data_IF_112987979014
#
_entry.id   IF_112987979014
#
_cell.length_a   1.000
_cell.length_b   1.000
_cell.length_c   1.000
_cell.angle_alpha   90.00
_cell.angle_beta   90.00
_cell.angle_gamma   90.00
#
_symmetry.space_group_name_H-M   'P 1'
#
loop_
_entity.id
_entity.type
_entity.pdbx_description
1 polymer ?
#
# COMPACT_ATOMS: atom_id res chain seq x y z
N UNK A 1 -31.10 41.10 -7.45
CA UNK A 1 -31.79 40.11 -7.32
C UNK A 1 -31.55 38.86 -7.13
N UNK A 2 -32.38 38.48 -6.14
CA UNK A 2 -32.47 36.65 -5.70
C UNK A 2 -32.39 35.73 -6.67
N UNK A 3 -31.27 35.25 -6.29
CA UNK A 3 -31.33 33.94 -7.08
C UNK A 3 -32.20 32.68 -6.82
N UNK A 4 -33.12 32.22 -8.10
CA UNK A 4 -34.13 31.29 -8.50
C UNK A 4 -33.63 29.90 -7.85
N UNK A 5 -34.11 29.29 -7.05
CA UNK A 5 -33.79 28.27 -6.53
C UNK A 5 -34.82 27.37 -7.74
N UNK A 6 -34.31 26.66 -8.68
CA UNK A 6 -34.61 25.66 -9.27
C UNK A 6 -34.57 24.56 -8.16
N UNK A 7 -36.10 24.08 -8.15
CA UNK A 7 -36.28 23.02 -6.87
C UNK A 7 -36.27 21.83 -8.21
N UNK A 8 -35.32 20.94 -8.17
CA UNK A 8 -35.26 19.82 -8.96
C UNK A 8 -36.60 18.74 -8.44
N UNK A 9 -37.34 18.38 -8.67
CA UNK A 9 -38.28 18.18 -8.68
C UNK A 9 -37.95 16.28 -8.83
N UNK A 10 -37.21 15.86 -7.43
CA UNK A 10 -37.20 14.25 -7.83
C UNK A 10 -38.65 13.23 -7.85
N UNK A 11 -38.81 12.85 -9.02
CA UNK A 11 -39.97 12.42 -9.74
C UNK A 11 -40.82 10.78 -8.57
N UNK A 12 -39.81 10.61 -7.54
CA UNK A 12 -39.97 9.63 -6.72
C UNK A 12 -38.66 8.73 -6.22
N UNK A 13 -38.61 9.03 -4.89
CA UNK A 13 -37.66 8.25 -3.94
C UNK A 13 -37.29 7.36 -3.74
N UNK A 14 -36.96 5.83 -3.38
CA UNK A 14 -37.20 4.87 -3.12
C UNK A 14 -37.23 4.92 -1.35
N UNK A 15 -38.39 4.50 -1.16
CA UNK A 15 -38.51 4.61 0.63
C UNK A 15 -38.09 3.49 1.05
N UNK A 16 -37.05 3.13 2.22
CA UNK A 16 -37.05 2.46 3.54
C UNK A 16 -37.85 1.61 3.77
N UNK A 17 -37.57 0.83 4.71
CA UNK A 17 -38.73 0.04 5.42
C UNK A 17 -38.91 1.18 6.58
N UNK A 18 -38.26 2.05 7.42
CA UNK A 18 -38.63 2.67 8.29
C UNK A 18 -39.63 4.22 8.08
N UNK A 19 -39.83 4.15 6.62
CA UNK A 19 -40.02 5.08 5.74
C UNK A 19 -39.20 6.19 5.69
N UNK A 20 -37.93 6.54 5.63
CA UNK A 20 -36.83 7.01 5.01
C UNK A 20 -36.47 6.94 3.36
N UNK A 21 -35.20 7.80 3.15
CA UNK A 21 -35.09 7.80 2.00
C UNK A 21 -33.91 7.05 1.66
N UNK A 22 -34.06 5.96 0.51
CA UNK A 22 -32.90 5.47 0.71
C UNK A 22 -31.80 6.17 -0.58
N UNK A 23 -30.80 6.44 -0.21
CA UNK A 23 -29.66 6.91 -0.93
C UNK A 23 -27.86 6.41 -0.96
N UNK A 24 -27.77 6.36 -1.92
CA UNK A 24 -26.05 5.74 -2.18
C UNK A 24 -25.06 7.13 -2.10
N UNK A 25 -24.30 6.82 -1.11
CA UNK A 25 -23.32 7.91 -0.86
C UNK A 25 -21.88 7.39 -2.35
N UNK A 26 -22.01 9.16 -2.67
CA UNK A 26 -20.90 9.10 -3.84
C UNK A 26 -19.41 9.58 -2.84
N UNK A 27 -19.69 10.24 -1.71
CA UNK A 27 -18.20 10.02 -0.95
C UNK A 27 -18.82 9.59 0.35
N UNK A 28 -17.29 9.66 1.35
CA UNK A 28 -17.22 9.08 2.74
C UNK A 28 -18.10 10.39 3.57
N UNK A 29 -18.51 10.00 4.74
CA UNK A 29 -19.01 11.00 5.43
C UNK A 29 -18.99 9.88 6.61
N UNK A 30 -18.68 11.01 7.77
CA UNK A 30 -18.34 10.40 9.30
C UNK A 30 -19.39 9.99 10.46
N UNK A 31 -20.30 10.58 9.98
CA UNK A 31 -21.82 9.83 10.37
C UNK A 31 -22.94 8.86 9.63
N UNK A 32 -22.34 8.53 8.21
CA UNK A 32 -23.31 7.68 7.53
C UNK A 32 -22.89 6.49 7.30
N UNK A 33 -21.83 6.70 6.33
CA UNK A 33 -21.05 5.60 5.75
C UNK A 33 -19.98 6.10 4.64
N UNK A 34 -19.46 4.71 3.97
CA UNK A 34 -18.10 4.97 3.45
C UNK A 34 -18.45 5.28 1.53
N UNK A 35 -17.97 5.62 0.82
CA UNK A 35 -18.81 5.87 -0.46
C UNK A 35 -19.17 4.37 -1.07
N UNK A 36 -20.05 4.25 -1.58
CA UNK A 36 -20.65 3.15 -2.34
C UNK A 36 -21.59 2.66 -1.31
N UNK A 37 -22.01 2.77 0.07
CA UNK A 37 -22.85 2.49 1.08
C UNK A 37 -24.11 2.80 0.90
N UNK A 38 -25.24 1.90 0.90
CA UNK A 38 -26.72 2.47 0.64
C UNK A 38 -27.10 2.62 1.91
N UNK A 39 -27.47 4.16 2.38
CA UNK A 39 -27.89 4.48 3.52
C UNK A 39 -29.61 5.00 3.60
N UNK A 40 -29.86 4.68 4.15
CA UNK A 40 -31.55 5.18 4.63
C UNK A 40 -31.31 6.59 5.63
N UNK A 41 -31.81 7.57 5.24
CA UNK A 41 -31.91 8.79 5.86
C UNK A 41 -33.52 9.98 5.94
N UNK A 42 -33.65 10.63 7.01
CA UNK A 42 -34.97 11.33 6.55
C UNK A 42 -34.96 12.27 5.54
N UNK A 43 -35.79 12.48 4.70
CA UNK A 43 -36.29 13.03 3.77
C UNK A 43 -35.82 14.59 3.62
N UNK A 44 -35.74 15.15 4.81
CA UNK A 44 -34.80 16.80 4.54
C UNK A 44 -33.76 16.39 4.14
N UNK A 45 -33.10 15.88 5.01
CA UNK A 45 -31.67 15.26 5.13
C UNK A 45 -30.92 14.90 3.58
N UNK A 46 -31.92 13.84 3.26
CA UNK A 46 -31.54 13.72 2.01
C UNK A 46 -31.63 15.35 1.15
N UNK A 47 -32.49 15.55 0.95
CA UNK A 47 -33.30 16.75 -0.20
C UNK A 47 -32.32 17.83 0.54
N UNK A 48 -31.65 18.70 1.39
CA UNK A 48 -31.52 19.96 1.27
C UNK A 48 -30.31 19.69 1.50
N UNK A 49 -28.96 19.05 1.95
CA UNK A 49 -27.64 18.57 2.22
C UNK A 49 -27.07 17.18 1.29
N UNK A 50 -27.70 16.53 0.76
CA UNK A 50 -26.94 15.27 0.58
C UNK A 50 -27.04 15.32 -1.19
N UNK A 51 -28.34 15.18 -1.48
CA UNK A 51 -28.40 15.83 -3.00
C UNK A 51 -28.06 16.94 -3.33
N UNK A 52 -28.28 18.15 -3.02
CA UNK A 52 -28.19 19.32 -3.80
C UNK A 52 -26.49 19.32 -3.56
N UNK A 53 -25.59 18.91 -2.24
CA UNK A 53 -24.12 18.92 -2.57
C UNK A 53 -23.23 17.59 -3.40
N UNK A 54 -24.55 16.85 -4.11
CA UNK A 54 -23.73 15.77 -5.18
C UNK A 54 -22.98 14.48 -4.12
N UNK A 55 -23.14 14.51 -2.18
CA UNK A 55 -22.61 13.47 -1.80
C UNK A 55 -23.24 12.29 -1.68
N UNK A 56 -24.23 12.15 -2.23
CA UNK A 56 -25.20 10.45 -2.78
C UNK A 56 -25.91 11.16 -3.83
N UNK A 57 -26.51 9.84 -4.48
CA UNK A 57 -27.54 9.76 -5.65
C UNK A 57 -28.31 8.77 -5.21
N UNK A 58 -29.16 8.75 -5.79
CA UNK A 58 -31.05 7.58 -5.64
C UNK A 58 -30.35 6.38 -6.25
N UNK A 59 -30.80 5.78 -4.87
CA UNK A 59 -30.55 4.36 -4.63
C UNK A 59 -31.47 3.45 -5.82
N UNK A 60 -30.80 3.57 -7.39
CA UNK A 60 -31.91 2.64 -8.13
C UNK A 60 -30.68 1.67 -8.38
N UNK A 61 -31.53 0.31 -8.63
CA UNK A 61 -30.73 -1.12 -9.40
C UNK A 61 -29.39 -0.62 -10.06
N UNK A 62 -29.60 0.33 -11.16
CA UNK A 62 -29.22 0.85 -12.15
C UNK A 62 -27.37 0.91 -11.31
N UNK A 63 -27.48 2.07 -10.60
CA UNK A 63 -26.27 2.38 -9.86
C UNK A 63 -25.57 1.28 -8.95
N UNK A 64 -26.72 0.46 -8.08
CA UNK A 64 -26.03 0.00 -7.32
C UNK A 64 -25.29 -1.41 -8.06
N UNK A 65 -25.84 -1.89 -9.61
CA UNK A 65 -24.66 -2.72 -9.97
C UNK A 65 -23.48 -2.00 -10.64
N UNK A 66 -23.88 -0.52 -11.01
CA UNK A 66 -22.29 0.40 -11.53
C UNK A 66 -21.61 0.12 -10.36
N UNK A 67 -21.86 0.62 -8.66
CA UNK A 67 -20.95 1.14 -7.67
C UNK A 67 -20.28 -0.44 -7.49
N UNK A 68 -20.99 -2.01 -7.42
CA UNK A 68 -20.22 -3.30 -7.60
C UNK A 68 -19.51 -3.09 -8.61
N UNK A 69 -19.83 -3.30 -9.65
CA UNK A 69 -18.89 -3.13 -11.28
C UNK A 69 -17.97 -2.84 -10.87
N UNK A 70 -17.69 -1.12 -10.67
CA UNK A 70 -16.26 -0.23 -10.06
C UNK A 70 -15.51 -0.82 -8.58
N UNK A 71 -16.36 -1.47 -7.41
CA UNK A 71 -15.62 -1.91 -6.65
C UNK A 71 -14.95 -3.29 -6.86
N UNK A 72 -15.55 -4.40 -8.08
CA UNK A 72 -15.19 -5.22 -8.23
C UNK A 72 -13.83 -4.79 -9.07
N UNK A 73 -13.77 -3.54 -9.52
CA UNK A 73 -12.73 -3.66 -10.41
C UNK A 73 -11.37 -3.25 -9.87
N UNK A 74 -11.72 -2.26 -8.64
CA UNK A 74 -10.62 -1.89 -7.70
C UNK A 74 -10.81 -2.77 -6.93
N UNK A 75 -10.94 -3.98 -6.33
CA UNK A 75 -10.38 -4.86 -6.15
C UNK A 75 -9.69 -5.91 -6.59
N UNK A 76 -9.78 -6.04 -7.96
CA UNK A 76 -9.50 -6.76 -8.92
C UNK A 76 -7.72 -5.96 -8.96
N UNK A 77 -7.67 -4.68 -9.26
CA UNK A 77 -6.55 -3.90 -9.36
C UNK A 77 -5.02 -3.86 -8.30
N UNK A 78 -6.75 -3.72 -7.01
CA UNK A 78 -5.64 -4.05 -5.68
C UNK A 78 -5.03 -4.96 -5.19
N UNK A 79 -5.68 -6.39 -5.83
CA UNK A 79 -4.88 -7.93 -5.82
C UNK A 79 -3.85 -7.94 -6.69
N UNK A 80 -4.09 -7.35 -7.89
CA UNK A 80 -3.28 -7.30 -8.78
C UNK A 80 -2.06 -6.92 -8.43
N UNK A 81 -1.78 -5.63 -7.75
CA UNK A 81 -1.05 -5.23 -7.16
C UNK A 81 -0.38 -5.91 -6.17
N UNK A 82 -1.24 -6.15 -5.13
CA UNK A 82 -0.59 -6.80 -4.08
C UNK A 82 0.10 -8.50 -4.46
N UNK A 83 -0.22 -8.99 -5.87
CA UNK A 83 0.29 -10.57 -6.07
C UNK A 83 1.65 -9.68 -6.84
N UNK A 84 1.35 -8.79 -7.22
CA UNK A 84 2.75 -8.19 -8.29
C UNK A 84 4.00 -7.95 -6.76
N UNK A 85 3.45 -7.40 -6.07
CA UNK A 85 4.33 -7.32 -4.63
C UNK A 85 4.76 -8.29 -3.98
N UNK A 86 4.24 -9.71 -3.81
CA UNK A 86 4.51 -10.56 -3.77
C UNK A 86 5.22 -11.33 -4.30
N UNK A 87 4.98 -11.53 -5.83
CA UNK A 87 5.85 -11.73 -6.59
C UNK A 87 7.02 -11.50 -6.43
N UNK A 88 7.31 -9.95 -6.26
CA UNK A 88 8.43 -9.48 -5.69
C UNK A 88 9.27 -9.79 -4.80
N UNK A 89 8.66 -9.60 -3.62
CA UNK A 89 8.64 -10.31 -2.52
C UNK A 89 9.68 -11.47 -2.10
N UNK A 90 9.40 -12.76 -3.03
CA UNK A 90 9.27 -14.10 -3.35
C UNK A 90 10.69 -13.67 -4.02
N UNK A 91 10.97 -13.19 -5.22
CA UNK A 91 12.32 -12.73 -5.87
C UNK A 91 13.32 -12.25 -4.90
N UNK A 92 13.07 -11.51 -4.49
CA UNK A 92 13.82 -10.93 -3.45
C UNK A 92 14.46 -11.79 -2.54
N UNK A 93 13.77 -12.48 -1.64
CA UNK A 93 13.65 -13.73 -0.89
C UNK A 93 14.78 -15.29 -1.27
N UNK A 94 14.65 -15.17 -2.83
CA UNK A 94 15.71 -16.35 -2.89
C UNK A 94 16.75 -15.49 -3.61
N UNK A 95 16.64 -14.62 -3.59
CA UNK A 95 17.67 -13.55 -4.21
C UNK A 95 18.77 -13.60 -2.78
N UNK A 96 20.28 -13.76 -3.01
CA UNK A 96 21.29 -13.51 -1.83
C UNK A 96 22.28 -12.75 -2.44
N UNK A 97 22.26 -11.42 -2.02
CA UNK A 97 23.00 -10.42 -1.90
C UNK A 97 24.66 -10.46 -1.29
N UNK A 98 25.96 -10.84 -2.05
CA UNK A 98 27.18 -10.63 -1.24
C UNK A 98 27.46 -9.32 -1.22
N UNK A 99 27.95 -8.52 -0.08
CA UNK A 99 28.64 -7.22 0.11
C UNK A 99 29.50 -7.48 0.31
N UNK A 100 30.88 -7.07 -0.30
CA UNK A 100 32.62 -7.17 -0.13
C UNK A 100 32.30 -6.25 1.05
N UNK A 101 32.92 -6.54 2.45
CA UNK A 101 33.50 -5.03 2.82
C UNK A 101 35.17 -5.67 3.84
N UNK A 102 35.93 -4.64 3.95
CA UNK A 102 36.93 -4.99 4.78
C UNK A 102 37.02 -4.99 6.04
N UNK A 103 37.49 -5.86 6.47
CA UNK A 103 37.46 -6.95 7.90
C UNK A 103 38.70 -7.03 8.52
N UNK A 104 38.88 -6.96 9.57
CA UNK A 104 39.93 -7.33 10.63
C UNK A 104 40.24 -9.38 10.60
N UNK A 105 41.23 -10.04 11.18
CA UNK A 105 41.39 -11.10 11.22
C UNK A 105 40.70 -12.04 12.21
N UNK A 106 40.29 -11.12 13.38
CA UNK A 106 38.93 -11.40 14.38
C UNK A 106 37.67 -11.26 13.62
N UNK A 107 37.15 -10.76 12.26
CA UNK A 107 36.16 -11.04 11.86
C UNK A 107 35.63 -9.65 11.86
N UNK A 108 35.63 -8.81 12.57
CA UNK A 108 35.01 -7.41 12.41
C UNK A 108 35.25 -6.92 11.78
N UNK A 109 34.47 -6.20 11.04
CA UNK A 109 34.26 -4.67 9.75
C UNK A 109 34.53 -3.58 10.54
N UNK A 110 36.20 -2.66 9.72
CA UNK A 110 36.35 -1.59 9.53
C UNK A 110 35.22 -0.51 9.85
N UNK A 111 34.11 -1.22 8.70
CA UNK A 111 33.20 -0.49 8.58
C UNK A 111 31.53 -1.09 9.22
N UNK A 112 30.45 -0.16 9.05
CA UNK A 112 29.85 -0.15 9.32
C UNK A 112 28.88 -0.84 8.20
N UNK A 113 28.19 -1.68 7.77
CA UNK A 113 27.20 -2.71 6.89
C UNK A 113 25.75 -1.90 7.65
N UNK A 114 25.47 -0.55 6.40
CA UNK A 114 23.95 -0.07 7.13
C UNK A 114 22.95 -0.42 5.47
N UNK A 115 22.16 -0.17 6.14
CA UNK A 115 21.10 0.46 4.92
C UNK A 115 21.07 0.65 3.55
N UNK A 116 22.40 1.89 3.82
CA UNK A 116 22.85 2.62 2.15
C UNK A 116 23.53 1.32 1.24
N UNK A 117 24.50 0.44 2.07
CA UNK A 117 25.26 -0.44 1.37
C UNK A 117 24.11 -1.60 0.57
N UNK A 118 23.44 -1.99 1.66
CA UNK A 118 22.38 -2.50 1.18
C UNK A 118 21.71 -2.24 -0.09
N UNK A 119 21.05 -0.99 0.33
CA UNK A 119 20.47 -0.74 -0.81
C UNK A 119 21.25 -0.76 -2.33
N UNK A 120 22.22 -0.22 -2.31
CA UNK A 120 23.12 0.05 -3.66
C UNK A 120 23.33 -1.33 -3.91
N UNK A 121 23.79 -2.34 -3.47
CA UNK A 121 23.94 -3.64 -3.42
C UNK A 121 22.70 -4.49 -4.24
N UNK A 122 21.53 -3.77 -3.97
CA UNK A 122 20.12 -4.25 -4.31
C UNK A 122 20.17 -3.65 -5.60
N UNK A 123 20.47 -2.22 -6.06
CA UNK A 123 20.29 -1.86 -7.24
C UNK A 123 21.10 -2.53 -7.87
N UNK A 124 22.34 -3.22 -7.93
CA UNK A 124 23.39 -3.61 -8.72
C UNK A 124 22.82 -4.87 -9.36
N UNK A 125 22.25 -5.66 -8.26
CA UNK A 125 21.12 -6.94 -8.62
C UNK A 125 20.00 -6.35 -9.13
N UNK A 126 19.77 -5.22 -9.68
CA UNK A 126 18.54 -4.84 -10.29
C UNK A 126 16.93 -4.45 -9.68
N UNK A 127 16.94 -4.73 -8.42
CA UNK A 127 15.72 -4.05 -7.61
C UNK A 127 15.93 -2.82 -7.31
N UNK A 128 15.53 -2.04 -6.88
CA UNK A 128 15.33 -0.39 -6.97
C UNK A 128 14.21 -0.50 -5.59
N UNK A 129 14.83 -0.23 -4.14
CA UNK A 129 14.23 -0.29 -2.90
C UNK A 129 14.61 0.91 -2.44
N UNK A 130 13.78 1.60 -1.41
CA UNK A 130 14.17 2.70 -0.86
C UNK A 130 14.58 2.70 0.59
N UNK A 131 15.40 3.00 1.41
CA UNK A 131 16.42 2.95 2.34
C UNK A 131 15.60 2.78 3.80
N UNK A 132 14.37 3.88 4.01
CA UNK A 132 12.89 3.64 4.55
C UNK A 132 12.41 2.00 4.44
N UNK A 133 12.37 1.43 3.49
CA UNK A 133 11.86 0.33 3.46
C UNK A 133 12.84 -0.96 3.96
N UNK A 134 13.87 -0.73 4.53
CA UNK A 134 15.04 -1.83 4.74
C UNK A 134 14.98 -1.85 6.52
N UNK A 135 14.41 -2.55 7.27
CA UNK A 135 14.30 -2.62 8.51
C UNK A 135 15.73 -3.77 8.96
N UNK A 136 16.21 -2.54 9.49
CA UNK A 136 18.03 -3.47 10.20
C UNK A 136 17.12 -2.62 11.69
N UNK A 137 17.96 -4.31 12.59
CA UNK A 137 18.18 -3.84 13.82
C UNK A 137 19.09 -3.21 15.07
N UNK A 138 20.02 -3.36 14.02
CA UNK A 138 21.58 -2.67 14.16
C UNK A 138 22.55 -2.72 13.18
N UNK A 139 23.35 -1.83 12.98
CA UNK A 139 24.41 -1.62 12.12
C UNK A 139 25.30 -3.07 12.37
N UNK A 140 25.48 -3.55 11.31
CA UNK A 140 26.45 -5.06 10.95
C UNK A 140 27.60 -4.60 11.16
N UNK A 141 28.31 -5.12 11.83
CA UNK A 141 29.78 -4.79 12.25
C UNK A 141 30.84 -6.31 12.46
N UNK A 142 30.18 -7.60 11.65
CA UNK A 142 31.09 -8.86 11.85
C UNK A 142 30.49 -8.86 10.14
N UNK A 143 31.79 -10.11 10.06
CA UNK A 143 31.09 -11.17 8.86
C UNK A 143 30.38 -11.78 9.15
N UNK A 144 29.44 -12.24 8.25
CA UNK A 144 28.30 -12.93 8.51
C UNK A 144 27.19 -13.08 7.79
N UNK A 145 26.18 -14.44 7.74
CA UNK A 145 24.95 -13.96 7.24
C UNK A 145 23.65 -13.60 8.17
N UNK A 146 22.94 -12.21 7.88
CA UNK A 146 22.55 -11.73 7.92
C UNK A 146 21.11 -11.95 7.24
N UNK A 147 20.04 -11.98 7.87
CA UNK A 147 18.29 -11.67 7.61
C UNK A 147 17.99 -10.53 7.64
N UNK A 148 17.31 -9.77 6.45
CA UNK A 148 17.11 -8.60 6.49
C UNK A 148 15.72 -8.19 6.11
N UNK A 149 14.95 -7.79 7.11
CA UNK A 149 13.36 -7.58 6.57
C UNK A 149 13.27 -6.66 5.96
N UNK A 150 12.50 -6.42 4.28
CA UNK A 150 12.42 -5.56 3.97
C UNK A 150 11.01 -5.60 3.69
N UNK A 151 10.15 -4.37 4.18
CA UNK A 151 8.71 -3.72 3.97
C UNK A 151 8.44 -3.17 2.85
N UNK A 152 7.82 -3.63 1.88
CA UNK A 152 7.60 -3.21 0.22
C UNK A 152 6.37 -2.57 0.07
N UNK A 153 5.24 -3.42 0.83
CA UNK A 153 3.81 -2.49 0.69
C UNK A 153 3.35 -3.03 2.14
N UNK A 154 1.70 -2.61 2.42
CA UNK A 154 1.20 -2.53 3.66
C UNK A 154 1.28 -3.71 4.23
N UNK A 155 1.32 -4.79 3.55
CA UNK A 155 1.26 -6.43 3.45
C UNK A 155 1.39 -7.36 3.24
N UNK A 156 2.80 -6.75 2.64
CA UNK A 156 3.83 -7.47 2.21
C UNK A 156 5.64 -7.19 2.86
N UNK A 157 6.00 -7.96 3.26
CA UNK A 157 7.17 -8.11 4.00
C UNK A 157 8.09 -9.15 3.40
N UNK A 158 9.64 -8.89 2.93
CA UNK A 158 10.65 -9.51 2.09
C UNK A 158 11.77 -10.16 3.47
N UNK A 159 11.79 -11.18 3.28
CA UNK A 159 13.44 -11.59 3.90
C UNK A 159 14.53 -11.65 2.97
N UNK A 160 15.24 -10.91 3.13
CA UNK A 160 16.05 -10.91 1.83
C UNK A 160 17.75 -11.45 2.76
N UNK A 161 18.52 -12.18 2.60
CA UNK A 161 19.86 -13.22 2.97
C UNK A 161 20.91 -12.34 2.33
N UNK A 162 21.73 -11.40 3.17
CA UNK A 162 22.87 -10.65 3.09
C UNK A 162 24.02 -11.28 3.70
N UNK A 163 24.94 -11.60 2.95
CA UNK A 163 26.00 -12.35 2.84
C UNK A 163 27.40 -11.55 3.17
N UNK A 164 27.63 -10.99 4.38
CA UNK A 164 28.71 -10.11 4.19
C UNK A 164 30.12 -10.91 4.28
N UNK A 165 31.17 -10.66 3.50
CA UNK A 165 32.42 -11.50 2.96
C UNK A 165 33.60 -10.51 3.11
N UNK A 166 34.82 -11.01 3.51
CA UNK A 166 36.16 -9.62 3.26
C UNK A 166 35.84 -9.71 1.62
N UNK A 167 36.77 -8.53 1.72
CA UNK A 167 37.35 -7.99 0.14
C UNK A 167 38.69 -8.76 -0.05
N UNK A 168 38.96 -9.85 -0.51
CA UNK A 168 40.62 -10.44 -0.67
C UNK A 168 40.77 -9.22 -1.31
N UNK A 169 42.04 -8.67 -0.80
CA UNK A 169 43.15 -8.20 -1.11
C UNK A 169 43.91 -9.47 -0.80
N UNK A 170 44.55 -9.90 -2.28
CA UNK A 170 45.45 -10.96 -1.90
C UNK A 170 46.78 -10.75 -1.60
N UNK A 171 46.80 -10.66 -0.14
CA UNK A 171 48.66 -10.82 0.20
C UNK A 171 48.37 -11.68 1.41
N UNK A 172 48.45 -13.12 1.17
CA UNK A 172 48.87 -13.95 1.80
C UNK A 172 49.14 -15.17 0.53
N UNK A 173 50.16 -15.09 -0.19
CA UNK A 173 50.79 -15.78 -1.39
C UNK A 173 52.49 -15.48 -1.10
N UNK A 174 52.82 -15.92 0.35
CA UNK A 174 54.43 -16.34 0.66
C UNK A 174 54.27 -17.63 1.19
N UNK A 175 54.62 -18.54 0.59
CA UNK A 175 55.49 -19.88 0.94
C UNK A 175 55.76 -20.30 0.48
#
# INVERSE_FOLDING_TARGET
MPATRHKQTFKRLPKGENGGIQLLLIHNIEHLGKQGDIVEVKRGYALNYLLPQGLATIANDHHKRMVEKHRDKLRAIELEKLKEWRDLADELGKQSITIEANANDEGHLYGSVGPHEIVDALKEAGFTLAQDQIRLEGPLKELGLYTVKIHLHSEVDASLKVWVVPTVTAESAEA
#
